data_IF_688326815492
#
_entry.id   IF_688326815492
#
_cell.length_a   1.000
_cell.length_b   1.000
_cell.length_c   1.000
_cell.angle_alpha   90.00
_cell.angle_beta   90.00
_cell.angle_gamma   90.00
#
_symmetry.space_group_name_H-M   'P 1'
#
loop_
_entity.id
_entity.type
_entity.pdbx_description
1 polymer ?
#
# COMPACT_ATOMS: atom_id res chain seq x y z
N UNK A 1 14.22 9.53 -9.43
CA UNK A 1 12.68 9.63 -8.40
C UNK A 1 11.93 10.13 -9.19
N UNK A 2 11.98 10.84 -9.88
CA UNK A 2 10.43 11.47 -10.34
C UNK A 2 9.44 10.46 -11.21
N UNK A 3 9.70 9.84 -11.65
CA UNK A 3 8.97 8.76 -12.44
C UNK A 3 8.48 7.77 -11.46
N UNK A 4 9.49 7.33 -10.57
CA UNK A 4 8.79 6.78 -9.43
C UNK A 4 8.13 6.99 -8.58
N UNK A 5 7.82 8.30 -7.98
CA UNK A 5 7.15 9.14 -7.71
C UNK A 5 5.95 9.43 -8.40
N UNK A 6 5.64 9.52 -9.59
CA UNK A 6 4.33 9.37 -10.45
C UNK A 6 4.00 7.97 -10.39
N UNK A 7 4.42 6.96 -10.69
CA UNK A 7 4.30 5.53 -10.33
C UNK A 7 3.66 5.47 -8.95
N UNK A 8 4.14 5.77 -8.22
CA UNK A 8 3.32 5.47 -6.79
C UNK A 8 2.21 6.64 -6.96
N UNK A 9 1.78 7.84 -7.35
CA UNK A 9 0.80 8.45 -7.15
C UNK A 9 -0.40 7.45 -8.32
N UNK A 10 -0.08 7.24 -9.33
CA UNK A 10 -1.03 6.58 -10.20
C UNK A 10 -1.33 5.38 -9.47
N UNK A 11 -0.46 4.49 -8.50
CA UNK A 11 -0.86 3.33 -7.99
C UNK A 11 -1.83 3.80 -6.76
N UNK A 12 -1.53 4.78 -6.20
CA UNK A 12 -2.35 5.18 -5.14
C UNK A 12 -3.89 5.83 -5.44
N UNK A 13 -3.78 6.31 -6.42
CA UNK A 13 -5.24 6.37 -6.98
C UNK A 13 -6.02 5.34 -7.32
N UNK A 14 -5.18 4.04 -7.68
CA UNK A 14 -5.81 2.71 -8.10
C UNK A 14 -5.96 2.28 -6.58
N UNK A 15 -5.49 2.18 -5.96
CA UNK A 15 -5.87 1.67 -4.40
C UNK A 15 -6.55 2.24 -3.61
N UNK A 16 -6.75 3.58 -3.56
CA UNK A 16 -8.02 3.98 -3.23
C UNK A 16 -9.14 3.92 -3.82
N UNK A 17 -9.36 3.69 -5.10
CA UNK A 17 -10.37 3.05 -6.01
C UNK A 17 -10.83 1.43 -5.34
N UNK A 18 -10.07 0.44 -5.40
CA UNK A 18 -9.73 -0.78 -4.84
C UNK A 18 -10.12 -1.07 -3.24
N UNK A 19 -9.83 0.00 -2.24
CA UNK A 19 -10.36 0.16 -1.05
C UNK A 19 -11.96 -0.25 -1.29
N UNK A 20 -13.01 -0.01 -1.98
CA UNK A 20 -14.09 0.06 -2.23
C UNK A 20 -15.22 -0.63 -2.94
N UNK A 21 -14.03 -1.42 -3.94
CA UNK A 21 -14.50 -2.69 -4.97
C UNK A 21 -14.55 -3.89 -4.47
N UNK A 22 -15.41 -4.59 -4.95
CA UNK A 22 -15.64 -6.12 -4.37
C UNK A 22 -14.60 -6.84 -5.78
N UNK A 23 -14.17 -7.75 -4.90
CA UNK A 23 -13.10 -8.80 -5.50
C UNK A 23 -14.26 -9.82 -5.61
N UNK A 24 -13.35 -10.38 -7.02
CA UNK A 24 -14.35 -11.62 -7.40
C UNK A 24 -13.61 -12.98 -6.81
N UNK A 25 -14.74 -13.55 -6.40
CA UNK A 25 -14.77 -15.03 -5.48
C UNK A 25 -13.78 -15.79 -6.30
N UNK A 26 -13.20 -16.83 -5.39
CA UNK A 26 -12.48 -17.95 -5.87
C UNK A 26 -13.10 -18.65 -6.70
N UNK A 27 -13.93 -18.56 -6.86
CA UNK A 27 -15.18 -19.88 -7.42
C UNK A 27 -15.18 -19.37 -9.10
N UNK A 28 -15.22 -20.15 -9.90
CA UNK A 28 -15.97 -19.89 -11.08
C UNK A 28 -16.71 -21.03 -11.51
N UNK A 29 -18.17 -20.55 -11.93
CA UNK A 29 -18.95 -21.63 -12.46
C UNK A 29 -18.95 -21.44 -13.72
N UNK A 30 -19.63 -22.15 -14.54
CA UNK A 30 -20.38 -22.03 -15.97
C UNK A 30 -21.94 -21.70 -16.26
N UNK A 31 -22.51 -21.39 -17.36
CA UNK A 31 -23.50 -21.34 -17.47
C UNK A 31 -24.70 -21.61 -16.52
N UNK A 32 -24.56 -22.77 -16.42
CA UNK A 32 -25.25 -24.04 -15.24
C UNK A 32 -25.41 -23.79 -14.33
N UNK A 33 -24.30 -23.32 -13.59
CA UNK A 33 -24.06 -22.77 -12.19
C UNK A 33 -23.43 -23.95 -11.74
N UNK A 34 -22.87 -24.79 -12.14
CA UNK A 34 -21.29 -25.85 -11.66
C UNK A 34 -20.43 -25.24 -11.57
N UNK A 35 -19.66 -25.45 -10.34
CA UNK A 35 -17.81 -25.23 -10.12
C UNK A 35 -17.07 -25.72 -11.03
N UNK A 36 -16.71 -24.62 -12.06
CA UNK A 36 -15.35 -25.74 -12.61
C UNK A 36 -14.12 -25.21 -12.02
N UNK A 37 -13.96 -24.31 -11.71
CA UNK A 37 -12.54 -23.50 -11.86
C UNK A 37 -12.34 -22.81 -9.82
N UNK A 38 -11.39 -23.43 -9.37
CA UNK A 38 -10.97 -22.75 -7.68
C UNK A 38 -9.84 -21.92 -8.11
N UNK A 39 -9.63 -20.87 -7.78
CA UNK A 39 -8.86 -19.61 -8.12
C UNK A 39 -7.88 -19.39 -7.11
N UNK A 40 -6.73 -18.77 -6.81
CA UNK A 40 -6.71 -17.84 -5.56
C UNK A 40 -7.49 -16.35 -5.90
N UNK A 41 -8.15 -15.91 -5.39
CA UNK A 41 -8.46 -14.78 -5.41
C UNK A 41 -7.90 -13.35 -5.60
N UNK A 42 -8.32 -12.69 -6.18
CA UNK A 42 -7.44 -11.33 -6.02
C UNK A 42 -8.31 -10.24 -4.90
N UNK A 43 -7.25 -9.63 -3.71
CA UNK A 43 -7.59 -9.37 -2.45
C UNK A 43 -6.86 -8.00 -2.66
N UNK A 44 -7.54 -6.94 -2.08
CA UNK A 44 -6.70 -5.74 -1.41
C UNK A 44 -5.57 -5.39 -0.98
N UNK A 45 -4.95 -6.69 -0.08
CA UNK A 45 -4.04 -6.89 0.83
C UNK A 45 -3.11 -7.38 -0.56
N UNK A 46 -3.36 -8.44 -1.61
CA UNK A 46 -2.33 -8.98 -2.79
C UNK A 46 -2.11 -7.93 -3.14
N UNK A 47 -2.96 -6.83 -4.18
CA UNK A 47 -2.82 -5.85 -4.53
C UNK A 47 -1.77 -4.41 -3.98
N UNK A 48 -1.94 -4.56 -2.84
CA UNK A 48 -1.32 -3.35 -2.07
C UNK A 48 0.05 -3.87 -1.81
N UNK A 49 0.32 -5.37 -1.94
CA UNK A 49 2.22 -5.69 -1.28
C UNK A 49 2.51 -5.55 -2.78
N UNK A 50 1.99 -6.06 -4.10
CA UNK A 50 1.87 -6.23 -4.80
C UNK A 50 2.60 -4.87 -5.71
N UNK A 51 1.85 -3.68 -5.68
CA UNK A 51 2.36 -2.39 -5.70
C UNK A 51 3.56 -2.15 -5.25
N UNK A 52 2.85 -2.06 -3.60
CA UNK A 52 4.25 -1.19 -2.63
C UNK A 52 6.01 -1.65 -2.31
N UNK A 53 5.39 -2.97 -2.26
CA UNK A 53 6.81 -3.93 -1.37
C UNK A 53 8.21 -3.72 -2.30
N UNK A 54 8.06 -4.11 -3.96
CA UNK A 54 8.79 -3.97 -4.68
C UNK A 54 9.79 -2.23 -4.42
N UNK A 55 8.81 -1.82 -4.55
CA UNK A 55 9.35 -0.11 -4.23
C UNK A 55 9.76 0.68 -3.50
N UNK A 56 9.45 -0.04 -2.22
CA UNK A 56 9.76 0.25 -0.90
C UNK A 56 11.43 -0.67 -0.72
N UNK A 57 11.25 -1.89 -0.92
CA UNK A 57 12.40 -2.44 -1.45
C UNK A 57 14.09 -1.81 -2.44
N UNK A 58 13.52 -1.28 -3.49
CA UNK A 58 14.27 -0.73 -4.15
C UNK A 58 14.64 0.79 -3.38
N UNK A 59 13.53 1.13 -3.05
CA UNK A 59 13.72 2.53 -2.47
C UNK A 59 14.07 3.26 -1.32
N UNK A 60 14.31 1.98 -0.51
CA UNK A 60 14.73 2.31 0.65
C UNK A 60 15.71 3.05 1.40
N UNK A 61 16.66 3.47 0.47
CA UNK A 61 17.76 4.44 0.65
C UNK A 61 17.44 5.68 -0.06
N UNK A 62 16.04 5.72 -0.29
CA UNK A 62 15.67 7.23 -0.81
C UNK A 62 14.93 8.01 -0.29
N UNK A 63 14.89 8.89 0.96
CA UNK A 63 13.97 9.64 1.57
C UNK A 63 12.91 9.54 0.93
N UNK A 64 13.00 10.51 -0.40
CA UNK A 64 11.58 11.12 -0.94
C UNK A 64 11.05 10.02 -1.58
N UNK A 65 11.18 8.95 -2.12
CA UNK A 65 10.80 7.38 -2.22
C UNK A 65 9.99 7.28 -0.77
N UNK A 66 10.44 6.98 0.35
CA UNK A 66 9.66 6.51 1.47
C UNK A 66 8.81 7.46 2.05
N UNK A 67 8.92 8.62 2.18
CA UNK A 67 8.38 9.94 2.45
C UNK A 67 7.09 9.45 1.45
N UNK A 68 6.81 9.87 0.54
CA UNK A 68 5.95 9.91 -0.90
C UNK A 68 5.05 8.22 -0.30
N UNK A 69 5.35 7.41 -0.10
CA UNK A 69 5.19 5.96 -0.01
C UNK A 69 4.42 6.27 1.29
N UNK A 70 4.69 6.68 2.55
CA UNK A 70 3.96 7.00 3.51
C UNK A 70 2.48 8.30 3.35
N UNK A 71 2.82 8.90 2.53
CA UNK A 71 1.67 9.62 2.22
C UNK A 71 0.57 8.72 1.77
N UNK A 72 1.02 8.50 0.45
CA UNK A 72 -0.02 7.34 -0.41
C UNK A 72 -0.71 6.36 0.73
N UNK A 73 0.02 5.85 1.51
CA UNK A 73 -0.22 4.53 2.67
C UNK A 73 -1.81 5.94 3.44
N UNK A 74 -1.33 6.97 4.20
CA UNK A 74 -2.08 7.72 4.63
C UNK A 74 -3.36 7.88 3.56
N UNK A 75 -3.30 8.33 2.34
CA UNK A 75 -4.28 8.52 1.73
C UNK A 75 -5.00 7.50 1.03
N UNK A 76 -4.62 6.47 1.18
CA UNK A 76 -5.07 4.84 1.08
C UNK A 76 -6.04 4.67 2.39
N UNK A 77 -5.52 4.77 3.66
CA UNK A 77 -6.28 4.71 4.61
C UNK A 77 -7.37 5.29 5.00
N UNK A 78 -7.58 7.05 5.12
CA UNK A 78 -8.34 7.79 4.65
C UNK A 78 -9.69 7.52 4.06
N UNK A 79 -8.94 6.73 2.55
CA UNK A 79 -10.16 6.35 1.59
C UNK A 79 -10.78 4.88 2.36
N UNK A 80 -10.04 4.45 2.93
CA UNK A 80 -10.59 2.68 2.93
C UNK A 80 -11.90 2.98 4.24
N UNK A 81 -12.90 2.19 4.43
CA UNK A 81 -14.02 2.00 5.21
C UNK A 81 -13.96 0.77 5.82
N UNK A 82 -13.38 -0.50 5.21
CA UNK A 82 -13.45 -2.15 5.66
C UNK A 82 -12.21 -2.05 6.83
N UNK A 83 -12.17 -2.44 7.99
CA UNK A 83 -11.04 -2.45 9.22
C UNK A 83 -10.33 -3.50 8.25
N UNK A 84 -10.27 -4.33 7.97
CA UNK A 84 -9.33 -5.34 6.89
C UNK A 84 -8.49 -4.59 5.78
N UNK A 85 -9.02 -3.59 5.64
CA UNK A 85 -8.23 -2.91 4.58
C UNK A 85 -7.56 -1.48 5.26
N UNK A 86 -7.82 -1.11 6.54
CA UNK A 86 -7.10 -0.13 7.23
C UNK A 86 -6.12 -1.23 7.76
N UNK A 87 -6.52 -2.28 8.68
CA UNK A 87 -5.41 -3.22 8.52
C UNK A 87 -4.13 -3.25 7.58
N UNK A 88 -4.53 -3.61 6.41
CA UNK A 88 -3.75 -3.57 5.64
C UNK A 88 -2.37 -3.09 5.00
N UNK A 89 -3.20 -1.49 5.14
CA UNK A 89 -2.20 -0.15 4.83
C UNK A 89 -1.76 -0.46 6.09
N UNK A 90 -1.88 -0.01 7.33
CA UNK A 90 -1.21 -0.22 8.74
C UNK A 90 0.06 -1.05 9.23
N UNK A 91 0.11 -2.24 8.43
CA UNK A 91 1.13 -3.54 7.68
C UNK A 91 2.30 -2.57 7.47
N UNK A 92 1.84 -2.10 5.81
CA UNK A 92 2.65 -0.84 5.31
C UNK A 92 3.61 -0.26 5.41
N UNK A 93 2.47 0.80 6.65
CA UNK A 93 3.30 2.02 7.28
C UNK A 93 4.18 1.77 8.13
N UNK A 94 3.90 0.81 9.26
CA UNK A 94 5.00 -0.15 9.55
C UNK A 94 6.32 -0.45 9.32
N UNK A 95 6.31 -1.13 7.84
CA UNK A 95 7.33 -1.82 7.36
C UNK A 95 7.89 -0.76 6.55
N UNK A 96 7.26 0.54 6.10
CA UNK A 96 8.16 1.93 6.16
C UNK A 96 8.94 2.61 6.79
N UNK A 97 8.32 2.88 8.24
CA UNK A 97 8.97 3.14 9.14
C UNK A 97 10.12 2.63 9.66
N UNK A 98 9.61 1.23 9.69
CA UNK A 98 10.96 0.18 10.05
C UNK A 98 12.07 0.84 9.35
N UNK A 99 11.92 0.31 8.02
CA UNK A 99 12.47 0.14 6.84
C UNK A 99 13.78 1.67 6.86
N UNK A 100 12.86 2.53 7.21
CA UNK A 100 13.46 4.29 7.27
C UNK A 100 14.34 4.56 8.33
N UNK A 101 14.09 4.05 9.58
CA UNK A 101 14.21 3.93 10.49
C UNK A 101 15.98 3.75 10.99
N UNK A 102 16.38 2.93 9.57
CA UNK A 102 18.16 2.06 9.68
C UNK A 102 18.39 2.62 8.58
N UNK A 103 18.01 2.85 7.36
CA UNK A 103 18.39 4.01 5.99
C UNK A 103 18.21 5.28 5.86
N UNK A 104 17.73 5.71 6.33
CA UNK A 104 18.29 7.32 6.20
C UNK A 104 18.86 7.88 7.52
N UNK A 105 19.63 7.97 7.20
CA UNK A 105 20.94 8.82 8.10
C UNK A 105 20.71 10.55 7.95
N UNK A 106 19.76 10.79 7.00
CA UNK A 106 19.99 12.90 7.50
C UNK A 106 18.53 12.77 8.66
N UNK A 107 19.10 13.18 9.26
CA UNK A 107 17.81 13.26 10.81
C UNK A 107 16.67 14.31 10.37
N UNK A 108 17.14 15.21 9.55
CA UNK A 108 15.35 15.85 9.05
C UNK A 108 14.67 15.40 7.85
N UNK A 109 15.73 14.35 7.04
CA UNK A 109 14.36 13.78 6.07
C UNK A 109 13.53 12.56 7.00
N UNK A 110 14.71 12.00 8.34
CA UNK A 110 13.77 10.92 9.19
C UNK A 110 12.70 11.80 9.98
N UNK A 111 13.28 13.27 10.39
CA UNK A 111 12.03 13.69 10.98
C UNK A 111 10.80 14.26 10.64
N UNK A 112 11.03 14.51 9.12
CA UNK A 112 9.80 14.55 8.28
C UNK A 112 8.94 13.25 8.00
N UNK A 113 9.48 12.35 7.76
CA UNK A 113 9.16 11.00 7.57
C UNK A 113 8.38 10.35 9.23
N UNK A 114 8.75 10.78 10.04
CA UNK A 114 8.04 10.51 11.81
C UNK A 114 7.18 11.21 12.03
N UNK A 115 7.56 12.87 11.64
CA UNK A 115 6.04 13.45 11.62
C UNK A 115 4.68 12.70 10.77
N UNK A 116 4.98 12.83 9.69
CA UNK A 116 3.70 11.21 9.22
C UNK A 116 3.44 10.48 9.69
N UNK A 117 4.02 9.74 9.99
CA UNK A 117 3.76 8.31 10.67
C UNK A 117 3.20 8.58 11.82
N UNK A 118 3.78 10.04 12.90
CA UNK A 118 2.57 10.00 13.98
C UNK A 118 1.41 10.68 13.20
N UNK A 119 1.15 10.94 12.87
CA UNK A 119 -0.14 11.82 12.18
C UNK A 119 -0.94 10.83 11.73
N UNK A 120 -0.49 9.74 10.97
CA UNK A 120 -1.13 8.35 10.87
C UNK A 120 -1.69 7.36 12.19
N UNK A 121 -1.02 7.49 13.13
CA UNK A 121 -1.02 7.01 14.36
C UNK A 121 -1.96 7.57 15.25
N UNK A 122 -2.43 8.80 14.95
CA UNK A 122 -3.03 9.98 16.01
C UNK A 122 -4.56 9.26 15.33
#
# INVERSE_FOLDING_TARGET
>A
PYTAITCIDYLTATLCYLTRSRFPSAYRYDDQKHLRVITKPLTFEGMMDAAFNQIRQYGENTPAIIIRLMESCITIHESATLPKHRKTVEKHVEMLYNSARDSIKERNDFKDLKERYKKFKA
#
